data_IF_724254496284
#
_entry.id   IF_724254496284
#
_cell.length_a   1.000
_cell.length_b   1.000
_cell.length_c   1.000
_cell.angle_alpha   90.00
_cell.angle_beta   90.00
_cell.angle_gamma   90.00
#
_symmetry.space_group_name_H-M   'P 1'
#
loop_
_entity.id
_entity.type
_entity.pdbx_description
1 polymer ?
#
# COMPACT_ATOMS: atom_id res chain seq x y z
N UNK A 1 10.01 -43.53 3.03
CA UNK A 1 10.35 -42.49 2.33
C UNK A 1 9.16 -41.73 1.03
N UNK A 2 8.97 -42.71 0.57
CA UNK A 2 7.59 -42.74 -0.51
C UNK A 2 6.37 -41.99 -0.21
N UNK A 3 6.21 -42.20 0.92
CA UNK A 3 4.62 -41.78 2.10
C UNK A 3 4.95 -40.24 2.71
N UNK A 4 5.98 -39.76 2.58
CA UNK A 4 6.33 -38.55 3.73
C UNK A 4 5.86 -37.34 2.48
N UNK A 5 4.00 -36.65 3.39
CA UNK A 5 3.44 -35.91 2.59
C UNK A 5 3.46 -34.47 2.86
N UNK A 6 4.96 -34.01 4.14
CA UNK A 6 5.13 -32.91 4.39
C UNK A 6 4.97 -32.70 5.97
N UNK A 7 5.28 -31.04 5.81
CA UNK A 7 5.38 -31.07 7.34
C UNK A 7 4.41 -29.75 7.88
N UNK A 8 3.42 -29.70 8.62
CA UNK A 8 2.27 -29.21 8.88
C UNK A 8 2.88 -28.04 10.13
N UNK A 9 2.72 -27.13 10.20
CA UNK A 9 3.63 -26.57 11.55
C UNK A 9 2.52 -25.22 11.89
N UNK A 10 1.93 -25.55 13.35
CA UNK A 10 0.53 -25.17 13.58
C UNK A 10 0.98 -23.92 15.18
N UNK A 11 0.65 -23.12 15.42
CA UNK A 11 0.61 -22.06 16.69
C UNK A 11 -0.30 -23.30 17.94
N UNK A 12 0.45 -23.53 18.79
CA UNK A 12 0.21 -23.70 19.96
C UNK A 12 -1.19 -22.98 20.20
N UNK A 13 -2.63 -23.90 20.52
CA UNK A 13 -3.61 -23.03 20.18
C UNK A 13 -3.94 -22.18 22.25
N UNK A 14 -3.23 -22.49 22.77
CA UNK A 14 -3.45 -21.90 24.17
C UNK A 14 -2.77 -20.65 24.63
N UNK A 15 -3.50 -19.65 23.79
CA UNK A 15 -4.03 -18.16 24.07
C UNK A 15 -4.48 -17.88 25.37
N UNK A 16 -4.00 -17.83 26.54
CA UNK A 16 -4.32 -17.19 27.73
C UNK A 16 -4.46 -15.90 28.05
N UNK A 17 -3.85 -14.87 27.02
CA UNK A 17 -4.48 -13.94 27.13
C UNK A 17 -5.50 -13.07 26.04
N UNK A 18 -6.52 -13.16 26.47
CA UNK A 18 -6.92 -12.39 24.93
C UNK A 18 -6.32 -11.08 24.38
N UNK A 19 -6.58 -10.72 22.91
CA UNK A 19 -6.02 -9.65 22.24
C UNK A 19 -4.62 -9.44 22.36
N UNK A 20 -3.86 -10.61 22.75
CA UNK A 20 -2.10 -10.69 22.71
C UNK A 20 -1.78 -11.78 21.90
N UNK A 21 -0.98 -11.67 20.79
CA UNK A 21 -0.18 -12.52 19.56
C UNK A 21 1.21 -11.96 19.30
N UNK A 22 1.29 -13.35 19.16
CA UNK A 22 2.69 -12.91 18.28
C UNK A 22 2.95 -13.42 17.17
N UNK A 23 3.43 -12.73 15.95
CA UNK A 23 3.62 -13.43 14.43
C UNK A 23 5.31 -13.67 14.43
N UNK A 24 5.61 -14.80 14.30
CA UNK A 24 6.87 -15.38 14.46
C UNK A 24 7.10 -15.50 12.62
N UNK A 25 7.60 -14.87 11.76
CA UNK A 25 8.47 -15.08 10.51
C UNK A 25 9.13 -16.25 10.78
N UNK A 26 9.55 -17.04 10.40
CA UNK A 26 10.61 -17.94 9.84
C UNK A 26 11.21 -18.29 8.50
N UNK A 27 12.81 -17.94 8.25
CA UNK A 27 13.24 -18.15 7.17
C UNK A 27 13.22 -19.35 6.73
N UNK A 28 12.71 -19.53 5.21
CA UNK A 28 12.65 -20.81 4.79
C UNK A 28 14.15 -21.56 4.10
N UNK A 29 14.94 -20.52 3.99
CA UNK A 29 16.45 -20.75 3.53
C UNK A 29 17.39 -21.20 4.90
N UNK A 30 18.25 -21.79 4.22
CA UNK A 30 18.75 -22.96 4.96
C UNK A 30 18.00 -23.13 6.12
N UNK A 31 16.58 -22.99 6.46
CA UNK A 31 15.78 -23.94 7.21
C UNK A 31 15.43 -25.66 6.67
N UNK A 32 15.41 -26.34 7.77
CA UNK A 32 14.89 -27.76 7.58
C UNK A 32 14.87 -28.57 8.35
N UNK A 33 14.49 -30.05 8.28
CA UNK A 33 14.90 -31.14 9.56
C UNK A 33 15.89 -32.47 8.67
N UNK A 34 16.57 -33.03 9.71
CA UNK A 34 17.01 -34.33 9.39
C UNK A 34 16.47 -35.61 10.04
N UNK A 35 16.43 -36.31 9.25
CA UNK A 35 16.22 -37.27 9.82
C UNK A 35 16.99 -38.64 9.98
N UNK A 36 17.80 -38.94 11.57
CA UNK A 36 18.62 -39.72 11.88
C UNK A 36 18.33 -41.35 11.75
N UNK A 37 19.40 -42.04 10.92
CA UNK A 37 19.18 -43.38 11.05
C UNK A 37 20.44 -44.28 11.65
N UNK A 38 20.24 -45.32 11.91
CA UNK A 38 21.68 -46.56 12.53
C UNK A 38 21.33 -47.16 11.61
N UNK A 39 22.77 -47.69 10.84
CA UNK A 39 22.83 -49.43 10.25
C UNK A 39 23.46 -49.82 11.20
N UNK A 40 22.90 -51.49 11.60
CA UNK A 40 23.27 -52.67 11.95
C UNK A 40 24.03 -53.33 11.34
N UNK A 41 24.95 -54.00 12.00
CA UNK A 41 26.01 -54.35 11.27
C UNK A 41 24.93 -55.98 10.86
N UNK A 42 25.26 -56.58 9.99
CA UNK A 42 24.76 -58.14 9.24
C UNK A 42 25.42 -58.90 10.18
N UNK A 43 26.73 -58.88 10.77
CA UNK A 43 27.30 -59.93 11.34
C UNK A 43 26.85 -60.02 12.97
N UNK A 44 26.58 -58.94 13.71
CA UNK A 44 26.12 -58.13 14.79
C UNK A 44 24.93 -57.50 15.19
N UNK A 45 23.83 -57.55 14.90
CA UNK A 45 22.66 -56.52 14.74
C UNK A 45 22.64 -55.68 16.17
N UNK A 46 23.34 -56.29 17.36
CA UNK A 46 23.57 -55.30 18.42
C UNK A 46 24.72 -54.01 18.46
N UNK A 47 25.51 -54.56 17.34
CA UNK A 47 26.34 -53.02 17.04
C UNK A 47 25.76 -52.38 16.02
N UNK A 48 26.16 -51.21 16.21
CA UNK A 48 25.69 -50.04 15.05
C UNK A 48 26.70 -50.19 13.71
N UNK A 49 26.66 -50.39 12.95
CA UNK A 49 27.71 -49.77 11.88
C UNK A 49 28.11 -48.30 11.39
N UNK A 50 26.59 -47.59 11.14
CA UNK A 50 27.28 -46.45 11.13
C UNK A 50 26.09 -45.50 11.09
N UNK A 51 26.06 -44.36 10.85
CA UNK A 51 24.85 -43.09 11.57
C UNK A 51 24.40 -42.66 10.60
N UNK A 52 23.40 -42.86 9.83
CA UNK A 52 22.65 -41.77 8.53
C UNK A 52 22.00 -40.85 8.69
N UNK A 53 22.31 -39.99 8.19
CA UNK A 53 21.61 -38.66 8.30
C UNK A 53 21.19 -38.29 7.25
N UNK A 54 19.71 -38.03 6.89
CA UNK A 54 19.33 -37.71 5.66
C UNK A 54 18.76 -36.21 6.01
N UNK A 55 19.46 -34.80 5.46
CA UNK A 55 18.42 -33.87 5.19
C UNK A 55 17.29 -33.35 4.48
N UNK A 56 16.68 -32.64 5.06
CA UNK A 56 15.40 -32.42 4.23
C UNK A 56 15.53 -30.47 4.45
N UNK A 57 16.23 -29.85 2.91
CA UNK A 57 16.52 -28.31 3.20
C UNK A 57 14.72 -27.73 2.30
N UNK A 58 14.39 -27.08 3.50
CA UNK A 58 12.74 -26.70 2.81
C UNK A 58 13.08 -25.31 1.65
N UNK A 59 14.12 -24.84 1.33
CA UNK A 59 14.91 -24.20 0.13
C UNK A 59 16.05 -23.71 -0.08
N UNK A 60 16.94 -23.70 -0.91
CA UNK A 60 18.05 -23.39 -0.97
C UNK A 60 18.43 -22.11 -1.88
N UNK A 61 18.35 -20.92 -1.45
CA UNK A 61 18.47 -19.64 -2.22
C UNK A 61 19.46 -19.57 -3.63
N UNK A 62 21.08 -19.92 -2.82
CA UNK A 62 22.17 -20.25 -4.01
C UNK A 62 21.64 -20.97 -4.76
N UNK A 63 20.99 -21.81 -5.26
CA UNK A 63 20.68 -22.75 -6.40
C UNK A 63 19.17 -22.54 -7.19
N UNK A 64 18.42 -22.06 -6.21
CA UNK A 64 16.64 -21.29 -6.47
C UNK A 64 16.20 -23.19 -6.59
N UNK A 65 16.23 -23.85 -5.30
CA UNK A 65 15.87 -25.01 -5.05
C UNK A 65 14.85 -25.05 -3.62
N UNK A 66 14.09 -26.03 -3.89
CA UNK A 66 12.99 -26.30 -2.76
C UNK A 66 11.87 -26.03 -2.61
N UNK A 67 11.07 -27.08 -2.06
CA UNK A 67 9.86 -27.49 -1.81
C UNK A 67 8.57 -25.91 -2.11
N UNK A 68 7.33 -26.38 -2.12
CA UNK A 68 6.62 -25.13 -2.68
C UNK A 68 5.69 -25.03 -0.85
N UNK A 69 6.68 -23.99 -0.55
CA UNK A 69 5.63 -23.35 0.49
C UNK A 69 4.45 -22.24 0.37
N UNK A 70 3.37 -22.94 0.90
CA UNK A 70 1.89 -21.89 0.68
C UNK A 70 2.09 -21.37 2.29
N UNK A 71 1.72 -19.83 2.26
CA UNK A 71 1.30 -19.18 3.55
C UNK A 71 -0.24 -18.64 3.36
N UNK A 72 -1.22 -19.10 4.74
CA UNK A 72 -2.47 -18.62 4.31
C UNK A 72 -2.15 -18.14 5.98
N UNK A 73 -3.03 -16.59 5.62
CA UNK A 73 -3.67 -15.32 6.58
C UNK A 73 -4.44 -15.28 6.89
N UNK A 74 -5.59 -15.26 7.38
CA UNK A 74 -7.01 -15.25 7.61
C UNK A 74 -6.81 -13.81 8.72
N UNK A 75 -7.65 -12.71 7.69
CA UNK A 75 -7.86 -11.68 8.92
C UNK A 75 -9.11 -11.15 9.42
N UNK A 76 -9.46 -10.92 10.47
CA UNK A 76 -10.43 -10.76 11.64
C UNK A 76 -10.63 -9.66 12.47
N UNK A 77 -11.93 -8.94 11.35
CA UNK A 77 -11.88 -7.56 11.86
C UNK A 77 -12.95 -7.43 13.20
N UNK A 78 -13.50 -8.23 13.05
CA UNK A 78 -14.78 -8.93 13.99
C UNK A 78 -14.23 -7.93 15.47
N UNK A 79 -13.13 -8.19 15.74
CA UNK A 79 -12.46 -7.54 17.50
C UNK A 79 -11.88 -6.41 17.09
N UNK A 80 -11.77 -5.88 15.78
CA UNK A 80 -10.97 -3.90 15.74
C UNK A 80 -12.04 -2.98 16.26
N UNK A 81 -11.22 -2.26 17.01
CA UNK A 81 -11.68 -0.97 17.71
C UNK A 81 -12.29 -0.29 16.71
N UNK A 82 -13.43 0.50 16.71
CA UNK A 82 -14.36 1.45 16.59
C UNK A 82 -13.65 2.66 16.37
N UNK A 83 -13.14 3.19 15.15
CA UNK A 83 -14.07 3.47 14.34
C UNK A 83 -13.50 2.07 13.35
N UNK A 84 -12.55 1.72 13.25
CA UNK A 84 -11.53 0.82 12.00
C UNK A 84 -12.14 -0.30 12.19
N UNK A 85 -13.51 -1.29 12.80
CA UNK A 85 -14.40 -1.99 12.37
C UNK A 85 -15.45 -1.36 11.54
N UNK A 86 -15.98 -0.88 11.67
CA UNK A 86 -16.69 -0.37 10.65
C UNK A 86 -16.84 0.01 9.26
N UNK A 87 -15.26 0.64 9.11
CA UNK A 87 -14.60 1.09 8.04
C UNK A 87 -14.09 0.19 7.20
N UNK A 88 -14.02 -0.72 8.40
CA UNK A 88 -13.38 -2.18 7.21
C UNK A 88 -14.23 -3.25 7.14
N UNK A 89 -15.35 -3.31 8.18
CA UNK A 89 -16.70 -4.57 7.62
C UNK A 89 -17.78 -4.26 6.90
N UNK A 90 -17.46 -2.60 6.73
CA UNK A 90 -19.11 -2.09 5.61
C UNK A 90 -17.88 -2.10 3.91
N UNK A 91 -15.98 -1.84 4.29
CA UNK A 91 -15.56 -2.30 3.00
C UNK A 91 -15.79 -3.47 2.05
N UNK A 92 -16.31 -4.22 2.78
CA UNK A 92 -16.36 -6.11 2.41
C UNK A 92 -17.57 -6.40 1.48
N UNK A 93 -18.41 -5.65 2.17
CA UNK A 93 -20.24 -6.02 2.07
C UNK A 93 -20.81 -4.93 0.72
N UNK A 94 -20.49 -3.82 0.84
CA UNK A 94 -21.26 -2.79 0.09
C UNK A 94 -19.82 -2.05 -0.53
N UNK A 95 -20.15 -2.14 -1.76
CA UNK A 95 -18.95 -2.09 -3.02
C UNK A 95 -19.25 -0.63 -4.12
N UNK A 96 -20.84 0.10 -2.95
CA UNK A 96 -21.55 0.79 -3.74
C UNK A 96 -21.37 2.62 -2.57
N UNK A 97 -21.05 3.59 -3.26
CA UNK A 97 -21.43 4.58 -2.69
C UNK A 97 -20.93 4.91 -1.45
N UNK A 98 -19.52 4.23 -1.01
CA UNK A 98 -19.45 4.60 0.40
C UNK A 98 -19.34 6.28 0.97
N UNK A 99 -19.99 6.39 1.90
CA UNK A 99 -19.42 8.08 2.48
C UNK A 99 -17.55 8.03 2.10
N UNK A 100 -17.01 9.60 2.15
CA UNK A 100 -15.77 9.80 2.37
C UNK A 100 -15.44 9.18 3.37
N UNK A 101 -14.12 8.10 4.26
CA UNK A 101 -13.93 8.00 5.04
C UNK A 101 -13.17 8.63 5.81
N UNK A 102 -13.27 9.01 6.63
CA UNK A 102 -12.37 9.74 7.66
C UNK A 102 -10.92 9.70 7.98
N UNK A 103 -10.75 7.85 7.93
CA UNK A 103 -9.48 8.03 8.50
C UNK A 103 -9.44 6.47 6.69
N UNK A 104 -8.32 6.13 6.38
CA UNK A 104 -7.72 5.30 5.90
C UNK A 104 -6.91 4.37 5.72
N UNK A 105 -7.03 3.00 5.55
CA UNK A 105 -5.93 2.01 6.31
C UNK A 105 -4.93 1.61 5.40
N UNK A 106 -3.95 1.29 5.71
CA UNK A 106 -2.65 0.15 4.80
C UNK A 106 -2.33 -0.96 5.53
N UNK A 107 -3.06 -2.26 5.16
CA UNK A 107 -1.72 -3.30 6.20
C UNK A 107 -1.28 -4.43 5.55
N UNK A 108 -0.22 -4.88 6.07
CA UNK A 108 0.62 -5.97 4.89
C UNK A 108 -0.23 -7.41 5.27
N UNK A 109 0.93 -8.23 5.01
CA UNK A 109 -0.09 -9.90 5.05
C UNK A 109 -1.56 -9.94 3.91
N UNK A 110 -1.73 -8.90 3.25
CA UNK A 110 -3.00 -9.23 1.99
C UNK A 110 -3.70 -8.59 2.50
N UNK A 111 -4.14 -7.90 4.38
CA UNK A 111 -5.30 -6.93 4.72
C UNK A 111 -5.43 -5.91 3.97
N UNK A 112 -5.36 -4.75 4.42
CA UNK A 112 -6.68 -3.75 3.86
C UNK A 112 -5.37 -2.83 3.14
N UNK A 113 -6.26 -2.45 2.20
CA UNK A 113 -5.59 -1.60 1.24
C UNK A 113 -6.56 -0.46 0.55
N UNK A 114 -6.21 1.29 0.49
CA UNK A 114 -6.90 2.10 0.57
C UNK A 114 -7.05 2.34 -0.96
N UNK A 115 -8.22 2.41 -1.41
CA UNK A 115 -8.91 2.83 -2.96
C UNK A 115 -9.04 4.06 -2.65
N UNK A 116 -8.40 4.75 -3.99
CA UNK A 116 -8.49 6.80 -4.27
C UNK A 116 -8.92 6.37 -5.69
N UNK A 117 -10.29 7.25 -5.92
CA UNK A 117 -10.99 8.01 -7.10
C UNK A 117 -10.62 9.21 -7.07
N UNK A 118 -10.19 9.87 -8.36
CA UNK A 118 -10.12 11.26 -9.05
C UNK A 118 -11.69 11.50 -9.31
N UNK A 119 -12.08 12.41 -8.48
CA UNK A 119 -13.36 13.20 -9.29
C UNK A 119 -13.61 13.97 -9.99
N UNK A 120 -14.65 14.05 -10.71
CA UNK A 120 -14.81 15.34 -11.64
C UNK A 120 -14.27 16.60 -11.27
N UNK A 121 -14.44 17.03 -9.43
CA UNK A 121 -14.24 18.28 -9.56
C UNK A 121 -12.71 18.38 -9.97
N UNK A 122 -11.81 17.47 -9.29
CA UNK A 122 -10.12 17.49 -9.70
C UNK A 122 -9.98 18.24 -11.38
N UNK A 123 -10.38 17.49 -12.13
CA UNK A 123 -10.80 17.62 -13.22
C UNK A 123 -10.92 19.13 -13.70
N UNK A 124 -12.07 19.72 -13.31
CA UNK A 124 -12.73 20.51 -13.33
C UNK A 124 -12.14 21.94 -13.37
N UNK A 125 -11.22 21.57 -12.22
CA UNK A 125 -10.41 22.61 -11.17
C UNK A 125 -9.35 22.94 -12.25
N UNK A 126 -8.76 21.99 -13.16
CA UNK A 126 -7.90 21.97 -13.87
C UNK A 126 -7.80 22.76 -15.27
N UNK A 127 -9.02 21.97 -15.40
CA UNK A 127 -9.91 22.99 -16.70
C UNK A 127 -9.63 24.44 -16.81
N UNK A 128 -10.31 24.58 -15.53
CA UNK A 128 -11.04 26.05 -15.09
C UNK A 128 -9.76 27.00 -14.65
N UNK A 129 -8.48 26.42 -14.34
CA UNK A 129 -7.34 27.30 -14.55
C UNK A 129 -6.44 27.72 -15.76
N UNK A 130 -7.10 27.27 -17.30
CA UNK A 130 -6.75 27.75 -18.42
C UNK A 130 -7.77 28.53 -18.66
N UNK A 131 -9.10 28.58 -18.19
CA UNK A 131 -9.89 29.55 -18.50
C UNK A 131 -9.68 30.99 -17.99
N UNK A 132 -9.43 30.76 -16.74
CA UNK A 132 -9.26 31.98 -16.28
C UNK A 132 -8.12 32.66 -16.68
N UNK A 133 -6.79 31.98 -16.76
CA UNK A 133 -5.46 32.72 -17.06
C UNK A 133 -6.39 32.87 -18.96
N UNK A 134 -6.67 32.44 -19.21
CA UNK A 134 -7.39 32.97 -21.07
C UNK A 134 -7.85 33.97 -20.82
N UNK A 135 -8.14 34.28 -19.70
CA UNK A 135 -9.60 35.77 -19.80
C UNK A 135 -8.48 36.42 -18.96
N UNK A 136 -7.89 36.34 -18.47
CA UNK A 136 -6.72 37.41 -17.65
C UNK A 136 -5.61 37.70 -18.64
N UNK A 137 -5.35 36.99 -19.73
CA UNK A 137 -4.74 37.42 -20.95
C UNK A 137 -5.16 37.55 -22.21
N UNK A 138 -4.02 38.04 -22.69
CA UNK A 138 -4.50 38.05 -24.13
C UNK A 138 -3.57 36.87 -24.76
N UNK A 139 -3.10 36.05 -24.27
CA UNK A 139 -2.59 34.46 -24.89
C UNK A 139 -3.51 33.38 -25.02
N UNK A 140 -3.84 32.38 -25.83
CA UNK A 140 -4.48 31.68 -25.44
C UNK A 140 -3.69 30.24 -25.28
N UNK A 141 -4.00 29.53 -23.94
CA UNK A 141 -3.23 28.38 -23.72
C UNK A 141 -4.45 27.20 -23.72
N UNK A 142 -3.74 26.31 -24.52
CA UNK A 142 -4.56 24.73 -24.49
C UNK A 142 -4.71 23.86 -23.43
N UNK A 143 -3.29 23.79 -22.66
CA UNK A 143 -3.17 22.45 -21.88
C UNK A 143 -2.26 23.28 -20.75
N UNK A 144 -2.30 22.29 -19.40
CA UNK A 144 -1.48 22.18 -18.95
C UNK A 144 0.02 21.47 -18.62
N UNK A 145 1.06 21.85 -18.63
CA UNK A 145 1.81 20.57 -18.38
C UNK A 145 2.23 20.52 -17.14
N UNK A 146 1.57 19.36 -16.21
CA UNK A 146 2.30 18.68 -14.78
C UNK A 146 3.77 18.90 -14.60
N UNK A 147 4.23 19.71 -13.85
CA UNK A 147 5.67 19.56 -13.78
C UNK A 147 6.16 18.98 -12.44
N UNK A 148 4.95 19.06 -11.61
CA UNK A 148 4.81 18.38 -10.17
C UNK A 148 3.97 18.08 -9.89
N UNK A 149 3.58 17.04 -9.51
CA UNK A 149 2.44 16.44 -8.63
C UNK A 149 3.09 15.86 -6.82
N UNK A 150 2.70 16.37 -6.29
CA UNK A 150 3.11 15.54 -4.76
C UNK A 150 1.69 15.56 -3.96
N UNK A 151 1.37 13.99 -3.39
CA UNK A 151 0.62 13.39 -2.73
C UNK A 151 0.99 13.52 -1.01
N UNK A 152 0.82 13.94 -0.07
CA UNK A 152 0.72 14.04 1.02
C UNK A 152 -0.24 13.31 1.73
N UNK A 153 -0.16 12.39 2.49
CA UNK A 153 -0.50 11.65 3.34
C UNK A 153 -0.79 11.68 4.51
N UNK A 154 -1.29 11.98 5.47
CA UNK A 154 -1.21 12.48 6.93
C UNK A 154 -1.43 11.38 7.57
N UNK A 155 -1.02 10.96 9.06
CA UNK A 155 -1.04 10.03 9.96
C UNK A 155 -2.37 10.81 11.04
N UNK A 156 -3.35 9.70 10.85
CA UNK A 156 -4.53 10.33 12.00
C UNK A 156 -3.86 10.42 13.42
N UNK A 157 -4.32 12.09 13.72
CA UNK A 157 -4.41 12.88 14.64
C UNK A 157 -3.01 13.08 14.81
N UNK A 158 -2.50 13.67 13.67
CA UNK A 158 -1.24 14.73 12.94
C UNK A 158 -1.32 16.54 13.35
N UNK A 159 -2.44 16.48 13.91
CA UNK A 159 -2.50 17.45 14.69
C UNK A 159 -1.99 17.16 15.76
N UNK A 160 -1.02 16.70 16.37
CA UNK A 160 -0.17 16.75 17.56
C UNK A 160 0.16 17.59 18.10
N UNK A 161 0.07 18.05 19.36
CA UNK A 161 1.42 19.53 19.52
C UNK A 161 2.74 19.18 20.32
N UNK A 162 3.50 19.54 19.20
CA UNK A 162 4.85 19.22 19.38
C UNK A 162 5.85 19.49 20.85
N UNK A 163 5.40 20.15 21.13
CA UNK A 163 5.26 20.85 22.61
C UNK A 163 4.92 20.01 23.43
N UNK A 164 4.08 19.11 23.13
CA UNK A 164 3.42 18.21 24.23
C UNK A 164 4.39 16.18 23.87
N UNK A 165 5.67 16.27 25.25
CA UNK A 165 6.27 15.53 24.66
C UNK A 165 5.11 13.71 24.53
N UNK A 166 4.04 13.79 25.29
CA UNK A 166 3.37 12.42 25.47
C UNK A 166 2.90 12.19 24.14
N UNK A 167 2.40 13.57 23.47
CA UNK A 167 1.84 13.46 21.83
C UNK A 167 3.03 13.15 21.01
N UNK A 168 4.32 13.74 21.06
CA UNK A 168 4.88 13.28 20.23
C UNK A 168 5.33 11.72 20.58
N UNK A 169 5.43 11.32 21.49
CA UNK A 169 6.05 10.07 21.80
C UNK A 169 4.92 9.40 21.30
N UNK A 170 3.32 9.54 21.18
CA UNK A 170 2.69 8.82 20.91
C UNK A 170 2.23 8.46 19.49
N UNK A 171 2.62 9.57 18.53
CA UNK A 171 3.10 9.82 17.34
C UNK A 171 3.90 9.27 16.71
N UNK A 172 5.53 9.03 17.18
CA UNK A 172 6.62 8.12 17.04
C UNK A 172 6.52 6.74 17.05
N UNK A 173 5.48 6.36 18.35
CA UNK A 173 5.10 5.11 18.51
C UNK A 173 4.17 4.70 17.51
N UNK A 174 3.29 4.88 16.30
CA UNK A 174 2.07 5.08 15.66
C UNK A 174 3.25 5.09 14.35
N UNK A 175 3.98 5.59 13.89
CA UNK A 175 5.25 5.40 12.86
C UNK A 175 5.73 4.70 12.70
N UNK A 176 6.29 3.98 13.91
CA UNK A 176 7.30 2.62 14.29
C UNK A 176 6.38 1.31 14.43
N UNK A 177 5.14 1.71 14.42
CA UNK A 177 3.89 0.55 14.00
C UNK A 177 3.60 0.34 12.45
N UNK A 178 4.10 1.33 11.53
CA UNK A 178 3.17 1.67 10.50
C UNK A 178 4.17 1.01 9.49
N UNK A 179 3.46 0.91 8.11
CA UNK A 179 4.10 0.51 7.13
C UNK A 179 5.17 1.71 7.36
N UNK A 180 6.83 1.12 6.51
CA UNK A 180 7.86 1.90 6.27
C UNK A 180 7.97 2.64 5.11
N UNK A 181 7.19 2.41 4.21
CA UNK A 181 6.50 3.03 2.84
C UNK A 181 5.55 2.13 2.26
N UNK A 182 4.88 3.22 1.56
CA UNK A 182 3.72 2.98 0.77
C UNK A 182 3.72 2.81 -0.86
N UNK A 183 3.15 2.04 -1.65
CA UNK A 183 3.17 2.08 -2.94
C UNK A 183 1.88 2.18 -3.54
N UNK A 184 1.74 2.92 -4.42
CA UNK A 184 0.86 3.40 -5.55
C UNK A 184 0.53 2.32 -6.60
N UNK A 185 -0.64 2.22 -6.77
CA UNK A 185 -1.16 0.74 -7.70
C UNK A 185 -1.81 1.21 -8.71
N UNK A 186 -2.29 1.10 -10.15
CA UNK A 186 -3.47 1.10 -10.74
C UNK A 186 -4.08 -0.46 -10.92
N UNK A 187 -3.53 -1.58 -10.22
CA UNK A 187 -4.27 -2.73 -10.55
C UNK A 187 -3.38 -3.44 -8.91
N UNK A 188 -4.05 -3.31 -7.20
CA UNK A 188 -3.48 -3.80 -6.41
C UNK A 188 -3.15 -5.63 -6.93
N UNK A 189 -4.12 -6.23 -7.51
CA UNK A 189 -4.08 -8.00 -7.26
C UNK A 189 -2.86 -8.23 -8.17
N UNK A 190 -2.51 -7.33 -8.78
CA UNK A 190 -1.44 -7.64 -10.19
C UNK A 190 0.11 -6.91 -9.69
N UNK A 191 0.27 -5.67 -8.73
CA UNK A 191 1.08 -4.92 -8.31
C UNK A 191 1.45 -4.12 -9.17
N UNK A 192 0.33 -3.61 -9.91
CA UNK A 192 0.94 -3.25 -11.39
C UNK A 192 1.00 -1.35 -10.66
N UNK A 193 1.87 -0.93 -10.78
CA UNK A 193 2.40 0.41 -10.27
C UNK A 193 1.64 1.63 -11.26
N UNK A 194 1.59 2.89 -10.52
CA UNK A 194 1.26 4.25 -10.91
C UNK A 194 2.89 4.27 -11.95
N UNK A 195 2.52 4.86 -13.14
CA UNK A 195 3.42 5.57 -13.82
C UNK A 195 4.93 5.85 -13.39
N UNK A 196 4.94 6.88 -12.17
CA UNK A 196 5.66 7.16 -11.07
C UNK A 196 6.71 6.02 -10.76
N UNK A 197 5.36 5.22 -9.64
CA UNK A 197 6.15 3.90 -9.24
C UNK A 197 6.62 2.90 -10.09
N UNK A 198 6.07 2.54 -11.12
CA UNK A 198 7.06 1.65 -11.68
C UNK A 198 8.38 2.26 -12.10
N UNK A 199 7.84 3.34 -12.81
CA UNK A 199 9.01 4.13 -13.73
C UNK A 199 10.56 3.93 -12.61
N UNK A 200 10.54 4.55 -11.65
CA UNK A 200 11.38 4.72 -10.23
C UNK A 200 12.00 2.90 -9.64
N UNK A 201 11.03 2.31 -10.11
CA UNK A 201 11.17 0.45 -9.73
C UNK A 201 12.32 0.26 -10.98
N UNK A 202 11.55 0.68 -12.36
CA UNK A 202 12.11 0.02 -13.26
C UNK A 202 14.01 0.57 -13.93
N UNK A 203 13.96 2.01 -13.36
CA UNK A 203 15.04 2.62 -14.21
C UNK A 203 16.15 2.74 -13.40
N UNK A 204 16.23 2.89 -11.85
CA UNK A 204 17.07 3.42 -11.23
C UNK A 204 17.55 2.68 -10.10
N UNK A 205 16.77 0.99 -9.11
CA UNK A 205 17.07 0.75 -8.31
C UNK A 205 16.73 1.64 -7.34
N UNK A 206 16.52 2.70 -7.44
CA UNK A 206 16.39 3.57 -6.22
C UNK A 206 15.22 4.52 -6.31
N UNK A 207 14.07 3.61 -6.07
CA UNK A 207 12.64 4.31 -6.03
C UNK A 207 12.91 5.64 -5.23
N UNK A 208 13.93 5.45 -3.87
CA UNK A 208 13.93 6.74 -3.30
C UNK A 208 13.41 7.95 -3.38
N UNK A 209 14.71 8.37 -4.25
CA UNK A 209 14.64 9.49 -4.95
C UNK A 209 13.83 10.33 -5.63
N UNK A 210 13.15 9.49 -6.16
CA UNK A 210 12.00 10.42 -7.63
C UNK A 210 10.51 9.96 -6.90
N UNK A 211 9.98 8.74 -6.43
CA UNK A 211 8.84 8.15 -5.83
C UNK A 211 8.53 8.52 -4.34
N UNK A 212 9.23 8.75 -3.81
CA UNK A 212 9.23 8.61 -2.01
C UNK A 212 8.27 7.28 -1.64
N UNK A 213 7.50 8.04 -0.79
CA UNK A 213 6.40 6.60 -0.51
C UNK A 213 6.90 6.63 0.83
N UNK A 214 7.87 6.88 1.43
CA UNK A 214 8.39 6.65 2.77
C UNK A 214 8.00 7.57 3.83
N UNK A 215 8.17 7.22 5.01
CA UNK A 215 7.52 8.12 6.20
C UNK A 215 8.32 9.53 6.62
N UNK A 216 7.55 10.43 6.21
CA UNK A 216 8.43 11.93 6.61
C UNK A 216 8.22 12.07 8.15
N UNK A 217 9.25 11.87 8.98
CA UNK A 217 8.35 11.70 10.77
C UNK A 217 8.48 12.93 10.84
N UNK A 218 9.22 13.94 10.78
CA UNK A 218 9.09 15.56 11.06
C UNK A 218 8.03 16.46 10.38
N UNK A 219 6.88 15.52 9.65
CA UNK A 219 5.76 16.07 9.12
C UNK A 219 5.01 15.24 8.81
N UNK A 220 5.09 13.76 9.83
CA UNK A 220 4.25 12.79 10.64
C UNK A 220 3.29 12.18 8.85
N UNK A 221 3.28 12.17 7.57
CA UNK A 221 3.42 12.06 7.16
C UNK A 221 4.03 10.82 5.53
N UNK A 222 3.29 10.53 4.74
CA UNK A 222 3.76 9.75 3.35
C UNK A 222 3.34 10.90 2.43
N UNK A 223 4.85 10.87 1.86
CA UNK A 223 4.87 11.91 0.74
C UNK A 223 5.15 10.99 -1.13
N UNK A 224 4.65 11.21 -1.60
CA UNK A 224 4.77 10.14 -2.65
C UNK A 224 4.55 10.73 -4.36
N UNK A 225 5.39 11.29 -4.96
CA UNK A 225 5.30 12.06 -6.52
C UNK A 225 4.42 11.25 -7.25
N UNK A 226 3.29 11.50 -7.59
CA UNK A 226 2.39 11.47 -8.93
C UNK A 226 2.48 11.96 -10.04
N UNK A 227 3.74 13.00 -10.62
CA UNK A 227 3.50 13.59 -11.77
C UNK A 227 3.39 12.92 -13.07
N UNK A 228 3.83 11.86 -13.31
CA UNK A 228 3.71 10.89 -14.54
C UNK A 228 2.14 10.44 -14.69
N UNK A 229 1.76 10.36 -13.69
CA UNK A 229 0.27 9.86 -13.16
C UNK A 229 -0.73 10.89 -13.50
N UNK A 230 -0.96 12.29 -12.61
CA UNK A 230 -1.76 13.06 -12.51
C UNK A 230 -1.82 13.55 -14.46
N UNK A 231 -0.03 14.17 -14.96
CA UNK A 231 -0.20 14.33 -16.65
C UNK A 231 -0.62 13.33 -17.24
N UNK A 232 -0.68 12.14 -16.86
CA UNK A 232 -1.62 10.97 -18.23
C UNK A 232 -2.44 10.78 -17.98
N UNK A 233 -3.54 11.31 -16.85
CA UNK A 233 -4.87 11.53 -16.49
C UNK A 233 -5.12 12.65 -17.23
N UNK A 234 -4.63 13.73 -16.41
CA UNK A 234 -5.08 14.98 -17.95
C UNK A 234 -5.02 14.74 -18.95
N UNK A 235 -3.81 14.30 -19.82
CA UNK A 235 -4.26 13.94 -21.00
C UNK A 235 -5.74 13.23 -21.58
N UNK A 236 -6.19 12.16 -20.80
CA UNK A 236 -6.74 11.17 -21.39
C UNK A 236 -8.67 12.30 -20.64
N UNK A 237 -8.30 12.97 -19.75
CA UNK A 237 -9.43 13.52 -19.59
C UNK A 237 -9.54 14.71 -21.39
N UNK A 238 -8.74 15.76 -21.62
CA UNK A 238 -8.13 16.77 -22.30
C UNK A 238 -8.77 15.71 -23.81
N UNK A 239 -8.44 14.60 -23.89
CA UNK A 239 -8.52 13.52 -25.60
C UNK A 239 -10.42 13.37 -25.46
N UNK A 240 -10.90 12.90 -24.26
CA UNK A 240 -12.70 12.81 -23.56
C UNK A 240 -13.19 14.00 -24.40
N UNK A 241 -12.80 14.74 -23.70
CA UNK A 241 -13.61 16.61 -23.73
C UNK A 241 -13.18 16.69 -25.09
N UNK A 242 -12.55 16.60 -25.68
CA UNK A 242 -12.06 16.99 -27.73
C UNK A 242 -12.83 15.64 -28.27
N UNK A 243 -13.05 14.63 -27.82
CA UNK A 243 -13.95 13.61 -28.49
C UNK A 243 -15.88 13.81 -28.58
N UNK A 244 -16.07 13.85 -26.86
CA UNK A 244 -17.08 13.81 -26.61
C UNK A 244 -17.96 15.40 -26.11
N UNK A 245 -16.85 16.46 -26.35
CA UNK A 245 -17.34 17.61 -26.29
C UNK A 245 -17.38 17.94 -24.43
N UNK A 246 -17.08 19.05 -24.55
CA UNK A 246 -17.23 19.55 -22.68
C UNK A 246 -18.72 19.75 -21.97
N UNK A 247 -19.65 19.51 -22.60
CA UNK A 247 -21.20 19.38 -22.51
C UNK A 247 -21.00 17.72 -22.05
N UNK A 248 -20.37 16.97 -22.00
CA UNK A 248 -20.44 15.70 -21.94
C UNK A 248 -20.89 14.85 -20.48
N UNK A 249 -21.67 14.16 -20.26
CA UNK A 249 -21.78 13.62 -19.07
C UNK A 249 -20.71 13.09 -18.48
N UNK A 250 -20.68 13.34 -17.26
CA UNK A 250 -19.25 12.99 -16.41
C UNK A 250 -18.94 11.44 -16.34
N UNK A 251 -20.02 10.70 -15.97
CA UNK A 251 -19.79 9.24 -16.44
C UNK A 251 -18.98 8.77 -18.15
N UNK A 252 -19.38 9.58 -18.89
CA UNK A 252 -18.93 9.01 -20.24
C UNK A 252 -17.53 9.67 -20.34
N UNK A 253 -16.87 10.32 -19.79
CA UNK A 253 -16.09 11.59 -19.84
C UNK A 253 -14.76 10.15 -18.42
N UNK A 254 -15.44 9.85 -17.71
CA UNK A 254 -14.80 9.13 -16.77
C UNK A 254 -14.15 7.89 -17.31
N UNK A 255 -15.19 7.33 -18.13
CA UNK A 255 -14.75 6.13 -18.57
C UNK A 255 -13.50 6.05 -19.29
N UNK A 256 -13.19 7.05 -20.12
CA UNK A 256 -12.08 7.43 -21.14
C UNK A 256 -11.14 7.92 -19.85
N UNK A 257 -10.93 8.15 -18.92
CA UNK A 257 -9.87 8.24 -17.91
C UNK A 257 -9.29 7.17 -17.62
N UNK A 258 -8.08 6.73 -18.59
CA UNK A 258 -7.70 5.20 -17.59
C UNK A 258 -7.29 5.61 -16.85
N UNK A 259 -7.17 4.75 -15.65
CA UNK A 259 -6.25 4.69 -14.67
C UNK A 259 -6.62 5.78 -13.62
N UNK A 260 -7.48 6.20 -12.94
CA UNK A 260 -8.42 7.72 -12.61
C UNK A 260 -8.60 6.85 -11.02
N UNK A 261 -8.90 6.20 -11.34
CA UNK A 261 -8.76 4.67 -9.87
C UNK A 261 -7.48 4.60 -9.24
N UNK A 262 -6.67 4.59 -8.13
CA UNK A 262 -5.65 3.94 -7.61
C UNK A 262 -5.42 3.40 -6.46
N UNK A 263 -4.99 2.39 -5.59
CA UNK A 263 -4.91 1.82 -4.65
C UNK A 263 -3.58 2.14 -3.77
N UNK A 264 -3.46 2.36 -2.82
CA UNK A 264 -2.57 2.70 -1.58
C UNK A 264 -2.46 1.54 -0.92
N UNK A 265 -1.31 1.37 -0.68
CA UNK A 265 -0.96 -0.32 -0.82
C UNK A 265 0.51 -0.21 0.14
N UNK A 266 0.51 -1.54 0.67
CA UNK A 266 2.52 -1.49 1.00
C UNK A 266 3.13 -1.75 0.12
N UNK A 267 4.77 -1.46 0.08
CA UNK A 267 5.46 -1.49 -0.71
C UNK A 267 5.96 -2.93 -0.43
N UNK A 268 6.55 -3.66 -1.87
CA UNK A 268 6.70 -5.17 -1.77
C UNK A 268 6.92 -5.86 -0.53
N UNK A 269 8.32 -5.19 0.11
CA UNK A 269 8.47 -5.66 1.30
C UNK A 269 7.40 -5.55 2.47
N UNK A 270 6.42 -4.79 2.28
CA UNK A 270 5.46 -4.34 3.25
C UNK A 270 4.74 -5.85 3.62
N UNK A 271 4.19 -6.20 2.32
CA UNK A 271 3.34 -6.94 2.12
C UNK A 271 3.62 -8.23 2.85
N UNK A 272 4.42 -8.42 3.30
CA UNK A 272 5.58 -9.59 4.52
C UNK A 272 5.22 -9.27 5.97
N UNK A 273 5.06 -7.84 5.98
CA UNK A 273 5.11 -7.40 7.56
C UNK A 273 3.56 -7.40 8.19
N UNK A 274 3.84 -7.26 9.60
CA UNK A 274 2.61 -7.66 10.36
C UNK A 274 1.98 -5.66 10.33
N UNK A 275 3.07 -5.15 10.15
CA UNK A 275 2.49 -3.10 10.15
C UNK A 275 1.34 -2.78 9.53
N UNK A 276 0.95 -1.88 9.83
CA UNK A 276 -0.51 -1.27 9.58
C UNK A 276 -0.31 0.31 9.69
N UNK A 277 -0.85 1.09 8.87
CA UNK A 277 -1.08 2.39 8.64
C UNK A 277 -2.80 2.75 8.88
N UNK A 278 -2.87 3.65 9.71
CA UNK A 278 -3.76 4.64 9.73
C UNK A 278 -3.48 5.94 9.66
N UNK A 279 -4.25 6.31 8.43
CA UNK A 279 -3.83 7.76 8.15
C UNK A 279 -5.20 8.39 7.70
N UNK A 280 -5.46 9.67 7.63
CA UNK A 280 -6.48 10.58 7.82
C UNK A 280 -6.83 10.65 6.49
N UNK A 281 -8.19 10.33 6.02
CA UNK A 281 -8.65 10.10 4.94
C UNK A 281 -9.10 11.89 4.49
N UNK A 282 -10.20 11.17 3.09
CA UNK A 282 -10.73 12.71 2.90
C UNK A 282 -11.66 13.15 3.78
N UNK A 283 -11.71 14.28 3.92
CA UNK A 283 -12.46 15.00 4.78
C UNK A 283 -14.11 15.26 4.39
N UNK A 284 -14.84 14.43 5.28
CA UNK A 284 -16.33 15.07 5.54
C UNK A 284 -16.51 16.03 5.57
N UNK A 285 -18.14 16.40 5.10
CA UNK A 285 -18.51 17.89 4.75
C UNK A 285 -18.84 18.65 5.76
N UNK A 286 -18.55 18.44 6.66
CA UNK A 286 -18.61 19.43 8.01
C UNK A 286 -17.66 20.99 8.32
N UNK A 287 -17.22 20.78 7.97
CA UNK A 287 -16.09 22.09 7.62
C UNK A 287 -15.37 22.19 8.61
N UNK A 288 -15.09 21.10 9.68
CA UNK A 288 -13.97 21.12 10.64
C UNK A 288 -12.94 21.15 10.95
N UNK A 289 -12.15 20.71 9.98
CA UNK A 289 -11.01 20.90 9.49
C UNK A 289 -10.51 21.79 9.39
N UNK A 290 -9.36 21.90 10.60
CA UNK A 290 -7.86 23.05 11.06
C UNK A 290 -7.11 22.59 9.63
N UNK A 291 -5.79 23.72 9.15
CA UNK A 291 -4.95 23.67 8.29
C UNK A 291 -4.30 22.64 8.93
N UNK A 292 -4.18 22.13 10.05
CA UNK A 292 -3.43 20.67 10.73
C UNK A 292 -3.90 19.70 10.38
N UNK A 293 -5.22 19.40 10.18
CA UNK A 293 -6.22 18.50 10.05
C UNK A 293 -6.06 17.95 8.62
N UNK A 294 -4.95 18.21 7.60
CA UNK A 294 -5.36 18.13 6.42
C UNK A 294 -5.37 17.05 6.03
N UNK A 295 -6.46 16.39 5.71
CA UNK A 295 -6.95 15.53 4.12
C UNK A 295 -5.73 15.30 3.89
N UNK A 296 -5.81 13.91 2.76
CA UNK A 296 -4.85 13.55 1.45
C UNK A 296 -5.02 14.69 0.88
N UNK A 297 -3.49 15.40 0.19
CA UNK A 297 -3.02 17.03 0.10
C UNK A 297 -2.67 16.50 -1.53
N UNK A 298 -2.85 17.00 -2.27
CA UNK A 298 -1.94 17.46 -3.55
C UNK A 298 -1.52 18.49 -4.32
N UNK A 299 -0.22 19.06 -3.86
CA UNK A 299 0.64 19.96 -4.36
C UNK A 299 0.88 19.68 -5.60
N UNK A 300 0.13 20.38 -6.77
CA UNK A 300 0.34 20.65 -8.09
C UNK A 300 0.95 21.84 -8.26
N UNK A 301 2.44 21.63 -9.48
CA UNK A 301 3.05 22.57 -10.02
C UNK A 301 3.05 22.48 -11.32
N UNK A 302 2.46 23.68 -12.35
CA UNK A 302 2.47 23.58 -13.63
C UNK A 302 3.04 24.60 -14.60
N UNK A 303 2.96 24.54 -15.99
CA UNK A 303 3.17 25.49 -16.74
C UNK A 303 1.47 25.64 -18.00
N UNK A 304 1.54 26.48 -18.14
CA UNK A 304 0.65 26.83 -19.12
C UNK A 304 1.27 26.38 -20.85
N UNK A 305 0.25 25.76 -21.48
CA UNK A 305 0.93 26.29 -22.79
C UNK A 305 -0.14 26.23 -24.09
N UNK A 306 0.32 26.62 -25.10
CA UNK A 306 -0.41 26.52 -26.12
C UNK A 306 -0.20 25.46 -26.99
#
# INVERSE_FOLDING_TARGET
VAEFKGLYIVPAVDQTSPNKGNIYATSLDASGFAIYGRNRLESDPTLIADTLSIPYIFYDSSVDYGNVSVNTIRHDYSKATSPQRFDIADAVETNENRPLSKQVYVEGMGGVVTEMTFTEEFFRQLAQIIKDENAASAKEFNTLAINQARMSVYFAGSNYDWQNLTDVKHMIEQMDASQSRLGLYTNYKKLSGITDYAYAYEKTYSTTLTYGGYINRSRGCYVMDITGHVQSMWNYYQEAVEELGENAPWEEIAERIKTRTMYMGPEAYGLYTQNYSVMQGMTPSDGSLTKEDAPIKIDIAYTLVK
#
